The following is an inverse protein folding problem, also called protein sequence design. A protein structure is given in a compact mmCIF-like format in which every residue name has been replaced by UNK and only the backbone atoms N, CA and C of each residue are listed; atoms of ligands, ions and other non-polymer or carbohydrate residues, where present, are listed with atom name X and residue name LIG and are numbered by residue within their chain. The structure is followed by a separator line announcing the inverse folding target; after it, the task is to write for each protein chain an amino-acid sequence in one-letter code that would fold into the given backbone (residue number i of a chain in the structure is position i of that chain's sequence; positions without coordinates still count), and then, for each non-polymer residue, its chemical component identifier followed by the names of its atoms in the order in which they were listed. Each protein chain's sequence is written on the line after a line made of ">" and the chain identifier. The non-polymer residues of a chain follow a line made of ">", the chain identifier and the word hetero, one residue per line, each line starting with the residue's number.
data_IF_633236451382
#
_entry.id   IF_633236451382
#
_cell.length_a   1.000
_cell.length_b   1.000
_cell.length_c   1.000
_cell.angle_alpha   90.00
_cell.angle_beta   90.00
_cell.angle_gamma   90.00
#
_symmetry.space_group_name_H-M   'P 1'
#
loop_
_entity.id
_entity.type
_entity.pdbx_description
1 polymer ?
#
# COMPACT_ATOMS: atom_id res chain seq x y z
N UNK A 1 -28.47 -8.40 53.26
CA UNK A 1 -26.92 -7.79 53.01
C UNK A 1 -26.19 -8.26 52.36
N UNK A 2 -25.26 -9.78 52.54
CA UNK A 2 -23.90 -10.20 52.30
C UNK A 2 -24.39 -10.23 50.96
N UNK A 3 -25.60 -11.09 50.53
CA UNK A 3 -25.99 -11.62 49.27
C UNK A 3 -25.89 -10.22 47.83
N UNK A 4 -26.34 -9.07 48.30
CA UNK A 4 -26.18 -8.06 47.69
C UNK A 4 -24.60 -7.40 46.98
N UNK A 5 -24.03 -7.24 48.14
CA UNK A 5 -23.05 -6.69 48.55
C UNK A 5 -21.78 -7.96 47.32
N UNK A 6 -22.12 -9.28 47.65
CA UNK A 6 -21.19 -10.41 46.61
C UNK A 6 -21.76 -10.11 45.24
N UNK A 7 -23.09 -9.79 45.01
CA UNK A 7 -23.54 -9.54 43.38
C UNK A 7 -22.71 -8.05 43.19
N UNK A 8 -22.41 -6.75 43.46
CA UNK A 8 -22.02 -5.80 43.31
C UNK A 8 -20.46 -5.77 43.33
N UNK A 9 -19.99 -6.42 44.06
CA UNK A 9 -18.35 -6.74 43.89
C UNK A 9 -18.23 -7.36 42.68
N UNK A 10 -19.09 -9.02 42.08
CA UNK A 10 -18.86 -9.42 40.97
C UNK A 10 -19.34 -8.71 39.46
N UNK A 11 -20.34 -7.72 39.75
CA UNK A 11 -20.69 -6.72 38.81
C UNK A 11 -19.45 -5.58 38.77
N UNK A 12 -19.13 -5.51 39.37
CA UNK A 12 -17.44 -4.37 39.58
C UNK A 12 -16.82 -5.11 39.30
N UNK A 13 -16.14 -6.36 39.33
CA UNK A 13 -15.24 -6.96 38.74
C UNK A 13 -15.63 -7.12 37.34
N UNK A 14 -16.98 -7.75 36.90
CA UNK A 14 -16.74 -7.85 35.58
C UNK A 14 -16.42 -5.99 34.60
N UNK A 15 -16.88 -5.12 35.12
CA UNK A 15 -16.78 -3.87 34.71
C UNK A 15 -15.54 -3.64 34.47
N UNK A 16 -14.45 -4.03 35.66
CA UNK A 16 -13.10 -3.76 35.77
C UNK A 16 -12.08 -4.62 34.35
N UNK A 17 -12.78 -5.76 34.34
CA UNK A 17 -12.23 -6.81 33.48
C UNK A 17 -12.27 -6.41 32.21
N UNK A 18 -13.56 -5.93 31.95
CA UNK A 18 -13.79 -5.14 30.51
C UNK A 18 -12.91 -4.15 29.83
N UNK A 19 -13.01 -3.36 30.99
CA UNK A 19 -11.91 -2.06 30.86
C UNK A 19 -9.83 -2.49 30.26
N UNK A 20 -9.96 -3.72 30.85
CA UNK A 20 -8.51 -4.21 30.40
C UNK A 20 -8.61 -5.06 29.21
N UNK A 21 -9.57 -5.59 28.90
CA UNK A 21 -9.29 -5.64 27.20
C UNK A 21 -9.25 -4.74 26.04
N UNK A 22 -10.12 -3.64 26.44
CA UNK A 22 -10.01 -2.71 25.53
C UNK A 22 -8.45 -1.65 25.51
N UNK A 23 -7.27 -2.34 26.71
CA UNK A 23 -6.09 -1.51 26.63
C UNK A 23 -5.31 -2.33 25.94
N UNK A 24 -5.59 -3.44 25.02
CA UNK A 24 -4.31 -3.83 24.34
C UNK A 24 -4.72 -3.18 22.80
N UNK A 25 -4.13 -1.88 22.12
CA UNK A 25 -4.23 -1.73 21.46
C UNK A 25 -2.46 -2.15 20.83
N UNK A 26 -1.71 -3.24 20.51
CA UNK A 26 -1.03 -3.17 20.10
C UNK A 26 -0.88 -4.03 18.96
N UNK A 27 -0.73 -3.27 17.37
CA UNK A 27 -1.19 -3.62 15.97
C UNK A 27 0.47 -4.30 15.32
N UNK A 28 0.56 -5.81 15.63
CA UNK A 28 1.89 -5.48 15.18
C UNK A 28 1.79 -5.64 13.71
N UNK A 29 2.74 -4.24 13.06
CA UNK A 29 2.47 -4.76 11.45
C UNK A 29 3.36 -5.87 10.89
N UNK A 30 2.40 -6.77 9.87
CA UNK A 30 3.16 -7.55 9.17
C UNK A 30 3.11 -7.12 7.97
N UNK A 31 4.51 -6.75 7.10
CA UNK A 31 5.12 -6.43 5.80
C UNK A 31 4.80 -7.80 5.17
N UNK A 32 4.24 -7.86 4.12
CA UNK A 32 4.73 -8.58 2.62
C UNK A 32 5.48 -7.89 1.83
N UNK A 33 6.48 -8.56 1.23
CA UNK A 33 7.55 -7.91 0.71
C UNK A 33 7.32 -8.07 -0.88
N UNK A 34 7.47 -6.98 -1.59
CA UNK A 34 7.12 -7.45 -3.33
C UNK A 34 8.36 -6.79 -3.60
N UNK A 35 9.10 -7.59 -4.40
CA UNK A 35 10.43 -7.35 -4.90
C UNK A 35 10.75 -7.20 -6.17
N UNK A 36 11.83 -8.13 -6.55
CA UNK A 36 12.54 -8.53 -8.02
C UNK A 36 12.04 -9.81 -8.21
N UNK A 37 12.05 -10.22 -7.25
CA UNK A 37 11.49 -11.76 -7.53
C UNK A 37 10.01 -11.80 -7.68
N UNK A 38 9.32 -10.97 -7.41
CA UNK A 38 8.18 -11.01 -7.47
C UNK A 38 7.59 -10.13 -8.96
N UNK A 39 8.58 -9.87 -9.71
CA UNK A 39 8.56 -8.80 -11.22
C UNK A 39 8.67 -7.62 -10.40
N UNK A 40 9.12 -7.02 -9.81
CA UNK A 40 9.71 -5.85 -9.60
C UNK A 40 10.63 -5.22 -10.53
N UNK A 41 10.61 -4.14 -11.09
CA UNK A 41 11.53 -4.09 -12.21
C UNK A 41 12.85 -3.37 -11.79
N UNK A 42 12.77 -2.39 -10.34
CA UNK A 42 13.99 -1.83 -9.68
C UNK A 42 13.32 -1.67 -8.40
N UNK A 43 13.89 -1.92 -7.50
CA UNK A 43 14.11 -1.64 -5.72
C UNK A 43 14.05 -0.19 -5.71
N UNK A 44 14.40 0.91 -5.86
CA UNK A 44 14.13 2.48 -5.65
C UNK A 44 12.43 2.59 -6.68
N UNK A 45 11.57 2.17 -5.55
CA UNK A 45 10.18 2.89 -5.42
C UNK A 45 10.19 4.52 -5.65
N UNK A 46 10.05 5.43 -6.89
CA UNK A 46 9.71 6.59 -6.42
C UNK A 46 8.24 7.26 -6.38
N UNK A 47 7.65 6.74 -7.15
CA UNK A 47 5.83 7.14 -7.02
C UNK A 47 5.08 5.77 -6.88
N UNK A 48 3.87 6.06 -6.21
CA UNK A 48 2.84 4.70 -5.94
C UNK A 48 1.95 5.54 -6.21
N UNK A 49 0.83 4.98 -6.44
CA UNK A 49 -0.70 5.23 -7.20
C UNK A 49 -1.58 3.95 -7.13
N UNK A 50 -2.75 4.25 -6.57
CA UNK A 50 -3.84 3.57 -6.84
C UNK A 50 -5.00 3.71 -7.89
N UNK A 51 -5.17 2.95 -9.02
CA UNK A 51 -5.93 3.29 -10.15
C UNK A 51 -7.65 3.21 -9.86
N UNK A 52 -8.24 4.00 -9.90
CA UNK A 52 -9.77 3.84 -10.16
C UNK A 52 -10.25 2.20 -10.28
N UNK A 53 -9.50 1.50 -11.47
CA UNK A 53 -9.68 -0.31 -11.68
C UNK A 53 -9.42 -0.89 -10.04
N UNK A 54 -8.65 0.00 -9.22
CA UNK A 54 -8.12 -0.70 -8.47
C UNK A 54 -6.60 -1.72 -8.22
N UNK A 55 -5.94 -1.55 -9.48
CA UNK A 55 -4.29 -1.71 -9.45
C UNK A 55 -3.57 -0.99 -8.70
N UNK A 56 -2.36 -1.46 -8.29
CA UNK A 56 -1.94 -0.51 -7.77
C UNK A 56 -0.31 -0.54 -9.09
N UNK A 57 -0.04 0.65 -8.68
CA UNK A 57 1.27 1.27 -9.81
C UNK A 57 2.51 1.71 -9.30
N UNK A 58 3.87 1.37 -9.68
CA UNK A 58 4.62 1.10 -8.78
C UNK A 58 5.77 1.91 -9.92
N UNK A 59 5.91 3.64 -9.43
CA UNK A 59 7.64 3.98 -10.55
C UNK A 59 8.08 3.63 -10.23
N UNK A 60 9.49 3.34 -10.68
CA UNK A 60 10.70 3.25 -10.18
C UNK A 60 11.94 3.74 -10.91
N UNK A 61 13.10 3.54 -10.72
CA UNK A 61 14.00 4.44 -11.02
C UNK A 61 13.97 3.56 -12.23
N UNK A 62 13.83 2.10 -12.67
CA UNK A 62 13.74 1.89 -14.43
C UNK A 62 12.36 0.95 -14.70
N UNK A 63 11.33 1.46 -14.73
CA UNK A 63 10.47 1.18 -15.21
C UNK A 63 8.84 1.56 -14.40
N UNK A 64 7.54 1.49 -15.19
CA UNK A 64 6.31 1.06 -14.73
C UNK A 64 5.96 -0.01 -13.98
N UNK A 65 5.65 0.17 -13.18
CA UNK A 65 5.33 -1.62 -12.90
C UNK A 65 3.55 -1.48 -12.12
N UNK A 66 2.72 -2.30 -12.69
CA UNK A 66 1.14 -2.47 -12.17
C UNK A 66 1.35 -3.83 -11.74
N UNK A 67 0.74 -4.04 -10.62
CA UNK A 67 0.18 -4.63 -9.91
C UNK A 67 -0.98 -5.49 -9.59
N UNK A 68 -1.56 -6.45 -9.49
CA UNK A 68 -3.04 -6.85 -9.56
C UNK A 68 -3.35 -7.87 -7.72
N UNK A 69 -1.96 -7.44 -7.29
CA UNK A 69 -2.16 -8.22 -5.48
C UNK A 69 -1.65 -9.70 -5.97
N UNK A 70 -1.28 -10.22 -7.00
CA UNK A 70 -0.82 -11.47 -7.54
C UNK A 70 0.38 -11.27 -8.45
N UNK A 71 0.79 -10.90 -9.59
CA UNK A 71 1.32 -11.11 -10.14
C UNK A 71 1.99 -9.12 -10.81
N UNK A 72 3.56 -9.01 -11.19
CA UNK A 72 3.80 -7.41 -11.40
C UNK A 72 4.12 -7.26 -13.34
N UNK A 73 2.91 -6.69 -13.61
CA UNK A 73 3.76 -6.21 -15.38
C UNK A 73 4.14 -4.86 -15.35
N UNK A 74 5.15 -5.04 -16.25
CA UNK A 74 6.33 -4.37 -16.35
C UNK A 74 5.88 -3.40 -17.81
N UNK A 75 5.72 -2.68 -17.76
CA UNK A 75 6.31 -1.54 -19.05
C UNK A 75 7.37 -0.42 -19.19
N UNK A 76 7.65 -1.13 -20.09
CA UNK A 76 8.77 0.00 -20.90
C UNK A 76 8.18 1.38 -21.45
N UNK A 77 9.25 2.41 -20.65
CA UNK A 77 8.52 3.64 -21.37
C UNK A 77 9.86 4.02 -22.11
N UNK A 78 10.03 3.54 -23.11
CA UNK A 78 10.66 3.60 -24.45
C UNK A 78 10.32 4.46 -25.04
N UNK A 79 10.83 5.58 -25.79
CA UNK A 79 10.35 6.60 -26.53
C UNK A 79 10.65 5.69 -28.25
N UNK A 80 9.91 5.08 -28.60
CA UNK A 80 10.05 4.52 -29.89
C UNK A 80 10.97 4.96 -31.02
N UNK A 81 10.90 6.57 -30.93
CA UNK A 81 11.55 7.33 -31.56
C UNK A 81 12.92 7.38 -32.10
N UNK A 82 13.54 7.89 -30.21
CA UNK A 82 15.01 7.84 -29.82
C UNK A 82 15.95 7.30 -29.50
N UNK A 83 15.24 5.80 -29.26
CA UNK A 83 16.46 4.43 -28.49
C UNK A 83 16.94 5.39 -27.48
N UNK A 84 16.20 6.00 -26.64
CA UNK A 84 16.69 7.38 -25.51
C UNK A 84 15.76 6.67 -23.94
N UNK A 85 15.03 5.24 -24.18
CA UNK A 85 14.12 5.56 -23.41
C UNK A 85 14.65 6.04 -21.75
N UNK A 86 13.14 6.58 -21.22
CA UNK A 86 13.63 7.35 -20.45
C UNK A 86 12.57 6.15 -18.86
N UNK A 87 13.32 5.28 -18.32
CA UNK A 87 12.57 4.34 -17.56
C UNK A 87 12.85 4.85 -15.88
N UNK A 88 12.96 6.24 -15.43
CA UNK A 88 12.71 6.72 -14.26
C UNK A 88 11.77 7.18 -14.23
N UNK A 89 10.97 6.92 -13.01
CA UNK A 89 9.12 6.96 -13.51
C UNK A 89 9.23 8.04 -11.88
N UNK A 90 9.32 9.15 -11.83
CA UNK A 90 9.08 10.02 -10.63
C UNK A 90 7.97 10.01 -10.04
N UNK A 91 6.95 10.55 -11.19
CA UNK A 91 5.59 10.70 -10.51
C UNK A 91 4.19 9.89 -11.77
N UNK A 92 3.51 9.56 -10.42
CA UNK A 92 2.11 9.13 -11.00
C UNK A 92 0.84 9.62 -10.54
N UNK A 93 0.18 9.78 -11.60
CA UNK A 93 -1.12 10.67 -11.63
C UNK A 93 -2.51 9.85 -12.52
N UNK A 94 -3.73 9.75 -11.92
CA UNK A 94 -4.61 9.07 -12.45
C UNK A 94 -5.92 10.60 -12.79
N UNK A 95 -6.29 10.99 -13.72
CA UNK A 95 -7.16 11.66 -14.13
C UNK A 95 -8.79 11.63 -13.95
N UNK A 96 -9.70 12.65 -13.91
CA UNK A 96 -10.73 12.44 -14.22
C UNK A 96 -11.37 11.44 -15.23
N UNK A 97 -10.54 11.18 -15.75
CA UNK A 97 -10.78 10.33 -17.51
C UNK A 97 -9.90 8.92 -17.32
N UNK A 98 -9.79 8.33 -16.26
CA UNK A 98 -9.36 7.66 -15.80
C UNK A 98 -7.99 7.20 -16.58
N UNK A 99 -7.17 8.22 -17.00
CA UNK A 99 -5.95 8.09 -17.92
C UNK A 99 -4.71 7.69 -17.17
N UNK A 100 -3.75 7.59 -16.81
CA UNK A 100 -3.24 7.31 -15.98
C UNK A 100 -1.96 8.18 -16.88
N UNK A 101 -1.47 9.41 -15.95
CA UNK A 101 -0.52 10.50 -16.68
C UNK A 101 1.29 9.78 -15.71
N UNK A 102 2.26 9.59 -16.90
CA UNK A 102 3.61 9.12 -16.14
C UNK A 102 4.33 9.93 -16.06
N UNK A 103 4.80 10.77 -14.95
CA UNK A 103 6.25 11.64 -15.00
C UNK A 103 7.42 10.67 -15.17
N UNK A 104 8.67 11.51 -15.90
CA UNK A 104 9.68 10.62 -16.12
C UNK A 104 10.49 12.39 -15.82
N UNK A 105 11.73 11.72 -15.99
CA UNK A 105 13.05 12.76 -15.80
C UNK A 105 12.96 13.75 -17.28
N UNK A 106 11.96 13.65 -17.91
CA UNK A 106 11.82 14.32 -19.15
C UNK A 106 10.42 14.91 -19.74
N UNK A 107 9.83 14.71 -18.75
CA UNK A 107 8.51 15.09 -18.55
C UNK A 107 7.04 14.23 -18.70
N UNK A 108 5.85 14.24 -19.03
CA UNK A 108 4.91 13.10 -19.48
C UNK A 108 4.40 12.95 -20.71
#
# INVERSE_FOLDING_TARGET
>A
MKKHLLRLAFINGLLFLSICIFAQEYSDFYFTRVNGENGLSESNVKAILQDSYGFMWFGTKNGLNRYDGTSILQFDCDDLEEGTGNHNIGALFEDKERNLWVGTDRGV
#
